data_IF_233904849048
#
_entry.id   IF_233904849048
#
_cell.length_a   1.000
_cell.length_b   1.000
_cell.length_c   1.000
_cell.angle_alpha   90.00
_cell.angle_beta   90.00
_cell.angle_gamma   90.00
#
_symmetry.space_group_name_H-M   'P 1'
#
loop_
_entity.id
_entity.type
_entity.pdbx_description
1 polymer ?
#
# COMPACT_ATOMS: atom_id res chain seq x y z
N UNK A 1 30.88 3.83 -1.03
CA UNK A 1 30.18 2.59 -1.83
C UNK A 1 29.25 3.67 -1.15
N UNK A 2 27.78 3.76 -2.50
CA UNK A 2 26.70 4.56 -2.15
C UNK A 2 25.65 3.42 -1.70
N UNK A 3 25.04 3.98 -1.03
CA UNK A 3 23.75 3.08 -0.55
C UNK A 3 22.64 3.98 -0.70
N UNK A 4 21.88 2.77 -1.65
CA UNK A 4 20.64 3.15 -2.24
C UNK A 4 19.51 3.22 -1.56
N UNK A 5 18.64 4.44 -1.62
CA UNK A 5 17.70 4.75 -0.70
C UNK A 5 16.62 5.52 -1.57
N UNK A 6 15.02 4.49 -1.79
CA UNK A 6 14.07 5.17 -2.39
C UNK A 6 13.19 5.43 -1.30
N UNK A 7 12.37 6.42 -1.05
CA UNK A 7 11.29 6.76 -0.39
C UNK A 7 9.76 6.67 -1.76
N UNK A 8 8.58 6.11 -1.42
CA UNK A 8 7.81 6.36 -2.20
C UNK A 8 6.22 6.48 -1.56
N UNK A 9 5.36 7.19 -1.57
CA UNK A 9 4.06 6.89 -0.68
C UNK A 9 2.87 6.80 -2.06
N UNK A 10 2.06 6.30 -1.51
CA UNK A 10 0.58 6.33 -1.98
C UNK A 10 -0.22 6.43 -0.75
N UNK A 11 -1.37 7.18 -1.19
CA UNK A 11 -2.17 7.42 -0.16
C UNK A 11 -3.58 5.99 -0.39
N UNK A 12 -3.96 5.87 0.93
CA UNK A 12 -4.99 4.88 0.86
C UNK A 12 -5.77 5.66 2.30
N UNK A 13 -7.07 4.53 2.43
CA UNK A 13 -7.82 5.09 3.34
C UNK A 13 -8.07 3.90 4.07
N UNK A 14 -8.75 3.94 5.55
CA UNK A 14 -8.31 2.95 6.68
C UNK A 14 -10.07 3.11 7.38
N UNK A 15 -10.87 2.36 7.89
CA UNK A 15 -12.01 2.16 8.05
C UNK A 15 -11.59 2.16 9.91
N UNK A 16 -12.41 3.23 10.64
CA UNK A 16 -12.26 3.27 11.84
C UNK A 16 -14.17 2.84 12.49
N UNK A 17 -14.71 1.58 12.64
CA UNK A 17 -16.42 1.39 12.34
C UNK A 17 -16.49 1.64 10.81
N UNK A 18 -17.50 2.22 10.82
CA UNK A 18 -18.35 3.20 9.56
C UNK A 18 -17.29 4.24 8.88
N UNK A 19 -16.68 4.94 9.72
CA UNK A 19 -15.37 5.98 9.43
C UNK A 19 -15.10 5.66 8.67
N UNK A 20 -14.54 6.35 7.82
CA UNK A 20 -13.26 6.77 6.71
C UNK A 20 -11.84 7.60 7.35
N UNK A 21 -10.91 7.31 7.22
CA UNK A 21 -10.10 8.12 7.57
C UNK A 21 -8.75 7.84 6.17
N UNK A 22 -7.60 8.78 6.50
CA UNK A 22 -6.60 9.07 5.03
C UNK A 22 -5.81 8.23 5.90
N UNK A 23 -5.36 7.28 5.11
CA UNK A 23 -4.15 6.22 5.47
C UNK A 23 -2.64 6.67 4.68
N UNK A 24 -1.43 6.79 5.18
CA UNK A 24 -0.85 6.98 3.79
C UNK A 24 0.53 5.91 3.81
N UNK A 25 0.70 5.25 3.08
CA UNK A 25 1.79 4.03 2.55
C UNK A 25 2.57 4.49 2.21
N UNK A 26 3.76 4.15 2.57
CA UNK A 26 5.32 4.55 2.22
C UNK A 26 6.28 3.44 2.28
N UNK A 27 6.50 3.40 1.54
CA UNK A 27 7.69 2.12 0.95
C UNK A 27 9.05 2.95 0.98
N UNK A 28 10.06 2.34 1.75
CA UNK A 28 11.15 2.63 1.89
C UNK A 28 12.17 1.23 1.61
N UNK A 29 12.80 1.89 0.34
CA UNK A 29 13.28 0.52 -0.22
C UNK A 29 14.80 1.06 -0.12
N UNK A 30 15.86 0.09 0.67
CA UNK A 30 17.31 0.22 0.61
C UNK A 30 18.23 -0.64 0.25
N UNK A 31 19.59 -0.67 -0.23
CA UNK A 31 20.48 -1.74 -0.62
C UNK A 31 20.60 -2.74 0.82
N UNK A 32 20.35 -3.67 1.01
CA UNK A 32 21.01 -5.32 1.91
C UNK A 32 20.56 -6.41 1.93
N UNK A 33 20.51 -6.83 2.94
CA UNK A 33 19.74 -8.53 3.27
C UNK A 33 18.16 -8.06 2.79
N UNK A 34 18.10 -9.29 2.00
CA UNK A 34 16.41 -8.57 1.48
C UNK A 34 15.62 -9.19 2.62
N UNK A 35 14.38 -8.57 2.68
CA UNK A 35 13.48 -8.57 4.12
C UNK A 35 12.34 -7.69 3.14
N UNK A 36 10.81 -7.90 4.21
CA UNK A 36 10.04 -6.90 3.82
C UNK A 36 8.97 -7.10 4.94
N UNK A 37 9.14 -5.94 5.40
CA UNK A 37 8.07 -5.59 7.09
C UNK A 37 7.35 -4.87 6.60
N UNK A 38 6.05 -4.52 7.49
CA UNK A 38 5.01 -3.83 7.55
C UNK A 38 5.09 -3.19 9.11
N UNK A 39 5.12 -2.14 9.27
CA UNK A 39 4.87 -1.41 10.28
C UNK A 39 3.55 -0.23 10.25
N UNK A 40 3.54 -0.12 11.23
CA UNK A 40 2.16 1.16 11.56
C UNK A 40 1.21 0.77 12.25
N UNK A 41 1.20 -0.40 13.05
CA UNK A 41 0.12 -1.25 14.01
C UNK A 41 -0.88 -2.18 12.87
N UNK A 42 -0.09 -2.77 12.09
CA UNK A 42 -0.82 -3.65 11.28
C UNK A 42 -1.48 -4.69 11.84
N UNK A 43 -2.84 -4.93 11.30
CA UNK A 43 -3.25 -6.23 12.47
C UNK A 43 -2.55 -7.63 11.80
N UNK A 44 -3.04 -8.83 11.43
CA UNK A 44 -2.88 -10.02 10.84
C UNK A 44 -2.91 -10.38 9.74
N UNK A 45 -4.12 -9.67 9.24
CA UNK A 45 -4.53 -9.65 7.65
C UNK A 45 -3.95 -8.64 6.84
N UNK A 46 -3.42 -7.20 7.84
CA UNK A 46 -2.27 -6.75 6.93
C UNK A 46 -1.41 -7.25 6.82
N UNK A 47 -0.64 -7.59 8.14
CA UNK A 47 0.90 -8.13 7.82
C UNK A 47 0.43 -9.21 6.59
N UNK A 48 -0.31 -10.44 6.46
CA UNK A 48 -0.48 -10.94 5.03
C UNK A 48 -0.46 -10.45 4.28
N UNK A 49 -0.06 -9.06 3.78
CA UNK A 49 -0.37 -8.38 2.45
C UNK A 49 1.09 -8.39 1.91
N UNK A 50 1.86 -9.14 3.01
CA UNK A 50 3.41 -9.67 2.30
C UNK A 50 3.03 -10.96 1.30
N UNK A 51 2.44 -11.88 1.81
CA UNK A 51 2.58 -12.89 0.68
C UNK A 51 1.82 -12.79 -0.09
N UNK A 52 0.56 -11.64 0.01
CA UNK A 52 -0.41 -11.58 -1.29
C UNK A 52 -0.04 -11.00 -2.35
N UNK A 53 1.20 -9.87 -2.09
CA UNK A 53 1.47 -8.87 -2.77
C UNK A 53 2.89 -9.26 -3.49
N UNK A 54 3.56 -10.22 -2.89
CA UNK A 54 4.68 -10.96 -3.45
C UNK A 54 3.62 -11.98 -4.44
N UNK A 55 2.93 -12.94 -4.40
CA UNK A 55 2.32 -13.81 -4.98
C UNK A 55 1.70 -13.07 -6.67
N UNK A 56 0.92 -11.78 -5.74
CA UNK A 56 0.31 -11.32 -7.07
C UNK A 56 1.31 -10.20 -8.24
N UNK A 57 2.90 -10.07 -7.97
CA UNK A 57 3.17 -8.97 -8.76
C UNK A 57 3.89 -10.58 -9.44
N UNK A 58 4.26 -11.57 -8.72
CA UNK A 58 5.16 -12.77 -9.50
C UNK A 58 3.98 -12.93 -10.47
N UNK A 59 2.63 -13.07 -10.26
CA UNK A 59 1.80 -13.75 -10.87
C UNK A 59 1.19 -12.90 -12.22
N UNK A 60 2.10 -11.12 -12.14
CA UNK A 60 1.80 -10.14 -13.42
C UNK A 60 3.33 -10.17 -13.63
N UNK A 61 4.43 -11.28 -13.77
CA UNK A 61 5.66 -10.89 -14.18
C UNK A 61 6.50 -9.94 -13.89
N UNK A 62 6.01 -9.05 -12.50
CA UNK A 62 6.44 -8.22 -11.96
C UNK A 62 7.39 -8.58 -11.12
N UNK A 63 9.25 -8.48 -11.16
CA UNK A 63 10.11 -8.96 -10.34
C UNK A 63 9.58 -8.04 -8.67
N UNK A 64 9.79 -9.21 -7.82
CA UNK A 64 9.59 -8.47 -6.51
C UNK A 64 10.98 -7.73 -6.02
N UNK A 65 11.11 -6.61 -5.43
CA UNK A 65 13.09 -6.14 -5.30
C UNK A 65 13.56 -7.16 -4.44
N UNK A 66 14.93 -6.97 -4.37
CA UNK A 66 15.80 -7.49 -4.31
C UNK A 66 16.73 -7.03 -3.11
N UNK A 67 16.08 -6.45 -2.02
CA UNK A 67 16.59 -5.05 -1.41
C UNK A 67 15.78 -5.16 0.06
N UNK A 68 16.65 -4.23 1.46
CA UNK A 68 15.99 -4.31 2.62
C UNK A 68 14.60 -3.27 2.40
N UNK A 69 12.76 -3.78 2.32
CA UNK A 69 11.85 -2.83 2.15
C UNK A 69 10.95 -2.90 3.60
N UNK A 70 10.92 -1.99 3.82
CA UNK A 70 9.83 -1.56 4.69
C UNK A 70 9.07 -0.69 4.12
N UNK A 71 7.20 -1.63 4.58
CA UNK A 71 6.31 -0.20 4.84
C UNK A 71 5.66 -0.30 5.48
N UNK A 72 5.43 1.44 5.57
CA UNK A 72 4.83 2.28 6.85
C UNK A 72 3.64 2.53 6.43
N UNK A 73 2.73 2.48 7.34
CA UNK A 73 1.26 2.62 7.23
C UNK A 73 0.98 3.44 8.15
N UNK A 74 0.90 4.99 7.40
CA UNK A 74 0.89 6.13 8.91
C UNK A 74 -0.34 6.24 8.69
N UNK A 75 -1.28 7.25 9.75
CA UNK A 75 -0.34 7.55 11.11
C UNK A 75 -0.29 6.02 12.17
N UNK A 76 0.79 6.33 12.75
CA UNK A 76 1.97 5.08 13.38
C UNK A 76 1.37 4.67 14.34
N UNK A 77 0.23 5.26 15.36
CA UNK A 77 -1.05 5.25 16.70
C UNK A 77 -2.00 4.94 15.85
N UNK A 78 -2.45 4.84 14.64
CA UNK A 78 -3.63 3.98 14.48
C UNK A 78 -3.47 2.60 13.98
N UNK A 79 -4.65 2.11 14.41
CA UNK A 79 -4.53 0.59 14.11
C UNK A 79 -4.87 0.39 13.10
N UNK A 80 -4.37 -0.60 11.75
CA UNK A 80 -4.80 -0.87 10.12
C UNK A 80 -5.06 -2.23 10.31
N UNK A 81 -6.51 -2.42 9.80
CA UNK A 81 -7.10 -3.77 9.77
C UNK A 81 -7.65 -3.96 8.40
N UNK A 82 -7.66 -5.55 7.95
CA UNK A 82 -8.23 -6.15 6.52
C UNK A 82 -6.77 -5.95 5.41
N UNK A 83 -7.48 -6.54 4.32
CA UNK A 83 -6.87 -6.64 3.76
C UNK A 83 -6.92 -5.77 2.55
N UNK A 84 -7.45 -4.89 2.62
CA UNK A 84 -7.62 -3.18 1.84
C UNK A 84 -6.23 -2.82 1.64
N UNK A 85 -5.34 -2.84 2.49
CA UNK A 85 -4.06 -2.04 1.84
C UNK A 85 -3.44 -2.57 0.75
N UNK A 86 -3.17 -4.50 0.60
CA UNK A 86 -2.52 -5.22 -0.44
C UNK A 86 -2.46 -4.04 -1.85
N UNK A 87 -3.28 -3.69 -2.27
CA UNK A 87 -3.39 -2.68 -3.63
C UNK A 87 -2.19 -1.87 -3.15
N UNK A 88 -2.34 -0.64 -2.48
CA UNK A 88 -1.33 0.48 -2.28
C UNK A 88 -0.24 0.17 -1.86
N UNK A 89 -0.01 -0.84 -1.01
CA UNK A 89 1.08 -1.53 -0.92
C UNK A 89 1.97 -1.84 -1.81
N UNK A 90 1.13 -2.44 -2.96
CA UNK A 90 1.80 -3.15 -3.77
C UNK A 90 2.20 -1.32 -4.97
N UNK A 91 1.34 -0.84 -4.95
CA UNK A 91 1.54 0.45 -6.04
C UNK A 91 2.63 1.55 -5.46
N UNK A 92 2.85 1.36 -4.02
CA UNK A 92 4.06 2.05 -3.23
C UNK A 92 5.17 1.26 -3.46
N UNK A 93 5.53 -0.15 -3.86
CA UNK A 93 6.29 -0.85 -3.98
C UNK A 93 6.79 -0.74 -5.50
N UNK A 94 6.15 -0.44 -6.37
CA UNK A 94 6.52 -0.27 -7.56
C UNK A 94 6.95 1.19 -8.05
N UNK A 95 6.26 2.04 -7.24
CA UNK A 95 6.72 3.59 -7.48
C UNK A 95 8.11 3.33 -6.85
N UNK A 96 8.78 3.18 -5.83
CA UNK A 96 9.44 2.88 -5.27
C UNK A 96 11.08 2.51 -6.18
N UNK A 97 10.36 1.44 -7.11
CA UNK A 97 11.18 0.70 -8.12
C UNK A 97 11.22 1.34 -9.46
N UNK A 98 10.24 2.62 -9.13
CA UNK A 98 10.67 3.13 -10.77
C UNK A 98 9.94 2.97 -11.70
N UNK A 99 8.81 1.71 -11.38
CA UNK A 99 7.98 1.35 -12.38
C UNK A 99 6.83 2.09 -12.28
N UNK A 100 6.60 2.70 -11.60
CA UNK A 100 5.33 3.36 -11.76
C UNK A 100 5.92 5.39 -10.97
N UNK A 101 5.30 6.42 -12.14
CA UNK A 101 6.09 7.52 -11.43
C UNK A 101 5.05 8.03 -10.90
N UNK A 102 5.86 8.91 -9.82
CA UNK A 102 5.25 9.31 -8.12
C UNK A 102 4.10 10.74 -8.61
N UNK A 103 4.16 10.94 -9.74
CA UNK A 103 2.74 12.00 -10.02
C UNK A 103 1.56 10.79 -10.19
N UNK A 104 1.98 10.08 -10.89
CA UNK A 104 0.28 8.98 -11.51
C UNK A 104 -0.30 9.23 -10.36
N UNK A 105 0.16 8.74 -9.00
CA UNK A 105 -0.67 8.61 -7.98
C UNK A 105 -1.39 9.89 -7.46
N UNK A 106 -0.83 11.02 -7.74
CA UNK A 106 -1.06 12.31 -7.45
C UNK A 106 -2.52 12.45 -7.07
N UNK A 107 -3.32 13.30 -5.90
CA UNK A 107 -4.50 13.40 -5.54
C UNK A 107 -5.52 12.30 -6.01
N UNK A 108 -5.01 11.00 -5.79
CA UNK A 108 -5.55 9.29 -5.61
C UNK A 108 -4.96 9.04 -4.25
N UNK A 109 -6.38 7.93 -3.96
CA UNK A 109 -6.16 7.12 -3.08
C UNK A 109 -6.53 5.86 -3.52
N UNK A 110 -5.62 4.49 -3.05
CA UNK A 110 -5.89 3.52 -3.69
C UNK A 110 -6.55 2.49 -2.77
N UNK A 111 -7.39 1.62 -2.89
CA UNK A 111 -7.61 0.40 -1.78
C UNK A 111 -8.29 -1.06 -2.71
N UNK A 112 -7.76 -2.22 -2.21
CA UNK A 112 -7.77 -3.28 -2.98
C UNK A 112 -7.45 -4.23 -2.06
N UNK A 113 -7.90 -5.78 -1.77
CA UNK A 113 -7.33 -6.96 -1.54
C UNK A 113 -7.06 -7.11 -3.17
N UNK A 114 -5.43 -7.90 -3.17
CA UNK A 114 -4.97 -8.46 -4.18
C UNK A 114 -5.53 -10.12 -3.89
N UNK A 115 -5.67 -10.80 -4.80
CA UNK A 115 -5.65 -12.35 -4.90
C UNK A 115 -3.96 -12.88 -5.40
N UNK A 116 -3.92 -14.12 -4.96
CA UNK A 116 -2.57 -14.21 -5.70
C UNK A 116 -2.28 -14.31 -6.82
N UNK A 117 -3.44 -14.30 -7.79
CA UNK A 117 -2.96 -14.05 -9.80
C UNK A 117 -3.48 -12.90 -10.00
N UNK A 118 -2.64 -11.98 -8.87
CA UNK A 118 -2.67 -10.46 -9.21
C UNK A 118 -4.02 -9.34 -9.20
N UNK A 119 -5.26 -10.09 -9.47
CA UNK A 119 -6.61 -9.69 -9.61
C UNK A 119 -6.77 -8.51 -8.11
N UNK A 120 -7.49 -7.63 -8.37
CA UNK A 120 -7.63 -6.45 -7.20
C UNK A 120 -9.04 -6.98 -6.74
N UNK A 121 -9.60 -7.53 -5.82
CA UNK A 121 -10.83 -7.75 -5.16
C UNK A 121 -11.39 -6.18 -4.54
N UNK A 122 -12.77 -6.32 -4.30
CA UNK A 122 -13.28 -5.29 -3.61
C UNK A 122 -13.28 -5.23 -2.31
N UNK A 123 -13.92 -4.35 -1.29
CA UNK A 123 -13.26 -3.92 -0.20
C UNK A 123 -14.17 -3.77 0.40
N UNK A 124 -14.52 -4.05 1.68
CA UNK A 124 -15.45 -3.41 2.65
C UNK A 124 -15.52 -2.09 3.00
N UNK A 125 -16.86 -1.23 3.38
CA UNK A 125 -16.62 0.52 3.15
C UNK A 125 -16.41 1.16 2.16
N UNK A 126 -16.20 0.58 0.81
CA UNK A 126 -15.94 1.24 -0.46
C UNK A 126 -16.51 2.77 -0.12
N UNK A 127 -17.96 2.84 -0.13
CA UNK A 127 -18.64 4.47 0.32
C UNK A 127 -18.10 4.98 1.35
N UNK A 128 -18.04 4.84 2.54
CA UNK A 128 -17.52 5.49 3.77
C UNK A 128 -16.00 5.57 3.44
N UNK A 129 -14.90 5.28 2.80
CA UNK A 129 -13.53 5.39 2.59
C UNK A 129 -13.93 6.47 1.22
N UNK A 130 -14.42 6.60 -0.15
CA UNK A 130 -14.89 7.57 -0.65
C UNK A 130 -15.31 8.81 -0.54
N UNK A 131 -15.94 8.55 0.47
CA UNK A 131 -16.69 10.28 1.36
C UNK A 131 -15.28 10.63 2.08
N UNK A 132 -14.53 9.69 2.73
CA UNK A 132 -13.36 10.35 3.56
C UNK A 132 -12.25 10.57 2.54
N UNK A 133 -12.21 10.35 1.84
CA UNK A 133 -11.51 10.13 0.49
C UNK A 133 -11.46 11.77 0.17
N UNK A 134 -12.93 12.52 -0.18
CA UNK A 134 -13.13 13.44 -0.98
C UNK A 134 -12.86 14.77 0.26
N UNK A 135 -13.37 14.37 1.46
CA UNK A 135 -13.05 15.30 2.61
C UNK A 135 -11.65 15.61 2.83
N UNK A 136 -11.03 14.51 2.36
CA UNK A 136 -9.44 14.96 2.76
C UNK A 136 -8.97 15.58 1.64
N UNK A 137 -9.65 16.02 0.10
CA UNK A 137 -9.32 16.29 -0.47
C UNK A 137 -8.32 16.02 -1.92
N UNK A 138 -9.00 14.62 -1.94
CA UNK A 138 -8.38 13.72 -2.59
C UNK A 138 -9.51 13.79 -3.69
N UNK A 139 -9.13 13.99 -5.17
CA UNK A 139 -9.79 13.94 -6.12
C UNK A 139 -10.34 12.47 -6.83
N UNK A 140 -9.62 11.61 -6.32
CA UNK A 140 -9.92 9.94 -7.32
C UNK A 140 -9.77 9.31 -5.87
N UNK A 141 -10.07 7.68 -5.97
CA UNK A 141 -10.34 6.84 -5.43
C UNK A 141 -10.03 5.92 -6.32
N UNK A 142 -9.28 5.02 -5.87
CA UNK A 142 -8.60 3.80 -6.74
C UNK A 142 -9.81 2.32 -6.18
N UNK A 143 -10.79 1.61 -6.48
CA UNK A 143 -11.01 0.30 -5.76
C UNK A 143 -11.09 -0.47 -6.94
#
# INVERSE_FOLDING_TARGET
MEVFAVLASVQSMGLTGIQGYPVTVEAYCVDGMPMFEIVGLPDAAVKESRERVRAAMSACHTPFPVARLTLNLAPADVRKEGPAYDLPIALAILSAMGRLPGEAMEGMAAVGELSLSGSVMGVRGALSMAIAAKESGLRAIML
#
